data_IF_975479081264
#
_entry.id   IF_975479081264
#
_cell.length_a   1.000
_cell.length_b   1.000
_cell.length_c   1.000
_cell.angle_alpha   90.00
_cell.angle_beta   90.00
_cell.angle_gamma   90.00
#
_symmetry.space_group_name_H-M   'P 1'
#
loop_
_entity.id
_entity.type
_entity.pdbx_description
1 polymer ?
#
# COMPACT_ATOMS: atom_id res chain seq x y z
N UNK A 1 13.95 -35.57 -94.42
CA UNK A 1 14.45 -34.69 -93.23
C UNK A 1 13.67 -33.63 -93.08
N UNK A 2 12.35 -33.02 -93.24
CA UNK A 2 11.31 -33.18 -92.73
C UNK A 2 11.87 -32.67 -91.59
N UNK A 3 11.29 -31.20 -91.07
CA UNK A 3 10.20 -31.01 -89.85
C UNK A 3 10.61 -30.73 -88.41
N UNK A 4 11.41 -30.22 -87.95
CA UNK A 4 11.68 -30.04 -86.78
C UNK A 4 11.88 -28.34 -86.25
N UNK A 5 12.01 -27.35 -87.22
CA UNK A 5 12.38 -26.13 -87.07
C UNK A 5 11.40 -25.09 -87.33
N UNK A 6 10.23 -25.50 -87.11
CA UNK A 6 8.95 -24.63 -87.72
C UNK A 6 8.20 -24.71 -86.16
N UNK A 7 8.30 -24.99 -84.89
CA UNK A 7 7.62 -24.76 -83.86
C UNK A 7 8.03 -24.09 -82.78
N UNK A 8 9.03 -23.76 -82.74
CA UNK A 8 10.29 -23.01 -81.72
C UNK A 8 9.83 -21.60 -82.10
N UNK A 9 9.43 -20.75 -83.53
CA UNK A 9 9.12 -19.29 -83.89
C UNK A 9 8.15 -18.82 -83.48
N UNK A 10 7.29 -19.59 -83.24
CA UNK A 10 5.47 -18.89 -82.96
C UNK A 10 5.56 -18.79 -81.15
N UNK A 11 6.29 -19.08 -80.48
CA UNK A 11 6.22 -18.78 -78.89
C UNK A 11 6.96 -17.54 -78.73
N UNK A 12 7.60 -16.91 -79.21
CA UNK A 12 8.27 -15.55 -78.53
C UNK A 12 7.52 -14.32 -79.02
N UNK A 13 6.64 -14.38 -79.61
CA UNK A 13 5.97 -13.01 -80.24
C UNK A 13 5.24 -12.50 -79.34
N UNK A 14 4.70 -12.91 -78.48
CA UNK A 14 3.31 -12.88 -77.86
C UNK A 14 3.77 -12.34 -76.07
N UNK A 15 4.67 -11.68 -75.83
CA UNK A 15 4.94 -10.82 -74.69
C UNK A 15 5.52 -9.09 -74.28
N UNK A 16 5.35 -8.67 -76.13
CA UNK A 16 4.77 -7.45 -76.01
C UNK A 16 3.71 -6.87 -74.98
N UNK A 17 3.74 -7.06 -74.12
CA UNK A 17 3.28 -6.09 -73.37
C UNK A 17 3.21 -4.61 -73.31
N UNK A 18 2.51 -4.13 -74.51
CA UNK A 18 2.58 -2.44 -74.23
C UNK A 18 1.96 -2.16 -72.88
N UNK A 19 3.39 -1.54 -72.39
CA UNK A 19 2.46 -1.19 -71.34
C UNK A 19 1.49 0.35 -70.78
N UNK A 20 0.63 0.05 -70.33
CA UNK A 20 -0.77 1.26 -70.28
C UNK A 20 -0.03 1.79 -69.49
N UNK A 21 -0.38 3.04 -69.84
CA UNK A 21 0.02 4.71 -69.19
C UNK A 21 -1.09 4.26 -68.36
N UNK A 22 -0.57 4.30 -67.21
CA UNK A 22 -1.58 4.43 -65.66
C UNK A 22 -2.24 5.65 -65.11
N UNK A 23 -1.24 6.75 -65.47
CA UNK A 23 -2.01 8.13 -65.32
C UNK A 23 -2.06 8.53 -66.45
N UNK A 24 -2.53 8.86 -67.70
CA UNK A 24 -2.67 9.96 -68.80
C UNK A 24 -1.82 11.27 -68.31
N UNK A 25 -2.50 12.15 -67.13
CA UNK A 25 -2.44 13.54 -67.02
C UNK A 25 -1.49 13.17 -66.56
N UNK A 26 -0.94 12.99 -66.00
CA UNK A 26 0.93 12.78 -65.31
C UNK A 26 1.74 12.78 -66.42
N UNK A 27 1.46 11.78 -66.99
CA UNK A 27 2.66 11.13 -68.43
C UNK A 27 2.68 12.54 -69.37
N UNK A 28 1.43 13.18 -69.86
CA UNK A 28 1.32 14.00 -70.55
C UNK A 28 2.11 15.80 -70.12
N UNK A 29 2.04 15.83 -68.55
CA UNK A 29 2.57 16.85 -67.52
C UNK A 29 3.99 16.60 -68.12
N UNK A 30 5.00 15.66 -67.87
CA UNK A 30 6.09 14.89 -67.53
C UNK A 30 6.81 15.60 -69.10
N UNK A 31 5.87 14.77 -70.08
CA UNK A 31 6.29 14.96 -71.56
C UNK A 31 6.11 16.15 -72.33
N UNK A 32 5.83 17.19 -71.76
CA UNK A 32 5.78 18.61 -72.18
C UNK A 32 7.33 19.04 -71.70
N UNK A 33 8.14 18.78 -70.42
CA UNK A 33 9.29 19.23 -70.16
C UNK A 33 10.42 18.17 -70.83
N UNK A 34 9.60 16.58 -70.59
CA UNK A 34 10.84 15.65 -71.08
C UNK A 34 10.79 14.72 -71.66
N UNK A 35 11.75 14.01 -72.44
CA UNK A 35 11.25 12.67 -73.77
C UNK A 35 10.58 11.85 -73.02
N UNK A 36 9.73 11.29 -73.93
CA UNK A 36 8.95 10.01 -73.71
C UNK A 36 10.09 9.07 -72.95
N UNK A 37 11.19 8.75 -72.95
CA UNK A 37 12.14 7.89 -72.80
C UNK A 37 12.21 8.26 -70.92
N UNK A 38 12.45 9.43 -70.88
CA UNK A 38 12.65 9.83 -69.26
C UNK A 38 11.86 9.58 -68.93
N UNK A 39 10.24 9.84 -69.26
CA UNK A 39 8.69 9.82 -68.67
C UNK A 39 9.00 7.69 -68.64
N UNK A 40 9.16 7.27 -69.18
CA UNK A 40 9.03 6.39 -68.80
C UNK A 40 10.06 5.03 -67.93
N UNK A 41 11.07 6.24 -67.78
CA UNK A 41 12.40 5.22 -66.97
C UNK A 41 12.16 5.85 -64.81
N UNK A 42 12.86 5.02 -64.85
CA UNK A 42 12.98 5.11 -63.30
C UNK A 42 14.53 5.10 -62.91
N UNK A 43 14.48 6.34 -62.11
CA UNK A 43 15.97 6.93 -62.22
C UNK A 43 16.95 6.75 -60.58
N UNK A 44 15.94 6.31 -59.85
CA UNK A 44 16.59 5.79 -58.54
C UNK A 44 16.25 3.95 -58.67
N UNK A 45 15.01 3.58 -59.23
CA UNK A 45 15.54 2.16 -59.26
C UNK A 45 14.54 1.82 -58.50
N UNK A 46 13.41 2.30 -57.34
CA UNK A 46 12.80 2.22 -56.87
C UNK A 46 11.42 1.44 -56.83
N UNK A 47 10.69 1.65 -58.58
CA UNK A 47 9.79 0.69 -58.83
C UNK A 47 8.87 2.03 -59.15
N UNK A 48 9.02 2.95 -59.57
CA UNK A 48 7.97 4.36 -59.21
C UNK A 48 8.64 4.37 -60.90
N UNK A 49 7.58 4.70 -61.69
CA UNK A 49 8.24 5.54 -63.06
C UNK A 49 8.30 6.99 -62.80
N UNK A 50 9.37 7.71 -63.31
CA UNK A 50 9.88 8.85 -63.48
C UNK A 50 8.89 10.20 -63.49
N UNK A 51 7.62 10.02 -64.40
CA UNK A 51 6.73 10.76 -64.67
C UNK A 51 5.31 10.25 -63.19
N UNK A 52 5.51 9.49 -62.44
CA UNK A 52 4.63 9.25 -60.77
C UNK A 52 5.70 9.61 -59.99
N UNK A 53 6.51 9.52 -59.86
CA UNK A 53 8.16 9.87 -58.82
C UNK A 53 7.91 10.86 -58.83
N UNK A 54 7.72 11.66 -57.47
CA UNK A 54 8.20 12.94 -56.86
C UNK A 54 9.50 13.28 -56.52
N UNK A 55 10.46 11.94 -56.21
CA UNK A 55 11.81 12.33 -55.93
C UNK A 55 12.30 11.55 -57.26
N UNK A 56 12.62 11.72 -58.24
CA UNK A 56 13.31 11.24 -59.06
C UNK A 56 15.13 10.49 -58.67
N UNK A 57 15.47 10.73 -57.76
CA UNK A 57 16.95 10.65 -57.30
C UNK A 57 16.87 9.74 -56.00
N UNK A 58 15.91 9.94 -55.44
CA UNK A 58 15.86 9.47 -53.64
C UNK A 58 14.90 8.09 -53.93
N UNK A 59 15.44 7.10 -53.82
CA UNK A 59 14.68 5.80 -53.99
C UNK A 59 13.62 6.09 -52.84
N UNK A 60 12.06 5.53 -53.05
CA UNK A 60 11.13 5.82 -52.24
C UNK A 60 10.07 4.48 -51.95
N UNK A 61 9.22 5.07 -51.10
CA UNK A 61 8.27 4.00 -50.93
C UNK A 61 6.81 3.86 -52.22
N UNK A 62 6.40 3.26 -52.94
CA UNK A 62 5.06 3.73 -53.85
C UNK A 62 4.18 4.60 -53.04
N UNK A 63 4.14 3.99 -52.04
CA UNK A 63 2.99 4.86 -50.99
C UNK A 63 2.98 6.14 -50.83
N UNK A 64 4.31 6.47 -51.03
CA UNK A 64 4.90 8.16 -50.74
C UNK A 64 5.01 8.96 -52.14
N UNK A 65 4.71 7.91 -53.31
CA UNK A 65 4.72 8.77 -54.40
C UNK A 65 6.23 8.72 -54.72
N UNK A 66 7.49 7.64 -54.52
CA UNK A 66 8.77 7.66 -54.77
C UNK A 66 9.44 8.23 -53.86
N UNK A 67 9.01 8.55 -52.55
CA UNK A 67 9.87 9.64 -52.21
C UNK A 67 10.34 9.14 -50.89
N UNK A 68 11.23 9.21 -50.21
CA UNK A 68 11.84 8.28 -48.66
C UNK A 68 10.78 8.88 -47.74
N UNK A 69 10.49 8.82 -46.43
CA UNK A 69 9.65 9.00 -45.36
C UNK A 69 10.75 9.55 -44.64
N UNK A 70 10.33 10.88 -44.36
CA UNK A 70 11.35 11.89 -43.22
C UNK A 70 11.33 11.10 -41.70
N UNK A 71 12.49 11.20 -41.65
CA UNK A 71 13.10 10.86 -40.42
C UNK A 71 13.70 12.48 -39.99
N UNK A 72 12.52 13.12 -39.25
CA UNK A 72 13.04 14.84 -38.61
C UNK A 72 14.14 15.28 -37.19
N UNK A 73 13.63 13.92 -36.68
CA UNK A 73 14.42 13.94 -35.41
C UNK A 73 16.01 13.24 -35.28
N UNK A 74 15.59 12.34 -36.48
CA UNK A 74 16.75 11.69 -36.62
C UNK A 74 17.32 10.25 -35.57
N UNK A 75 16.12 9.72 -34.96
CA UNK A 75 16.36 8.59 -34.16
C UNK A 75 16.17 7.23 -34.86
N UNK A 76 15.85 7.42 -36.19
CA UNK A 76 16.20 5.89 -37.32
C UNK A 76 14.29 5.42 -37.17
N UNK A 77 13.42 5.93 -36.69
CA UNK A 77 12.09 5.68 -36.65
C UNK A 77 11.75 7.04 -37.71
N UNK A 78 11.29 6.22 -39.11
CA UNK A 78 10.79 7.21 -40.07
C UNK A 78 9.57 8.27 -39.21
N UNK A 79 8.97 9.25 -39.65
CA UNK A 79 8.26 9.89 -39.08
C UNK A 79 6.38 9.38 -39.29
N UNK A 80 6.47 8.02 -40.16
CA UNK A 80 5.16 7.59 -40.42
C UNK A 80 4.78 6.82 -39.52
N UNK A 81 6.12 5.89 -38.96
CA UNK A 81 5.99 5.04 -37.46
C UNK A 81 6.06 5.37 -36.32
N UNK A 82 6.52 6.79 -36.05
CA UNK A 82 7.25 7.36 -35.01
C UNK A 82 5.69 7.93 -34.60
N UNK A 83 6.03 7.95 -32.96
CA UNK A 83 4.55 8.30 -32.25
C UNK A 83 5.14 9.61 -31.68
N UNK A 84 6.56 10.05 -31.63
CA UNK A 84 7.25 10.88 -31.50
C UNK A 84 7.90 11.74 -32.28
N UNK A 85 7.54 12.38 -33.36
CA UNK A 85 7.80 12.56 -34.36
C UNK A 85 8.90 13.87 -34.54
N UNK A 86 9.19 14.56 -33.50
CA UNK A 86 9.88 15.62 -32.93
C UNK A 86 11.02 15.56 -31.99
N UNK A 87 10.83 14.45 -31.52
CA UNK A 87 11.72 13.86 -30.26
C UNK A 87 11.96 12.45 -29.78
N UNK A 88 13.38 12.84 -30.22
CA UNK A 88 13.96 11.47 -30.80
C UNK A 88 14.05 10.37 -29.65
N UNK A 89 13.46 8.79 -29.64
CA UNK A 89 13.60 7.97 -28.96
C UNK A 89 13.89 6.99 -29.27
N UNK A 90 13.97 5.65 -28.44
CA UNK A 90 14.27 4.40 -28.92
C UNK A 90 13.23 3.57 -30.10
N UNK A 91 13.61 2.90 -31.01
CA UNK A 91 12.47 2.08 -31.27
C UNK A 91 11.80 1.07 -31.01
N UNK A 92 12.71 0.50 -30.22
CA UNK A 92 11.63 -0.34 -28.72
C UNK A 92 10.45 0.53 -28.14
N UNK A 93 10.48 2.01 -28.60
CA UNK A 93 9.23 2.54 -27.55
C UNK A 93 8.69 3.55 -28.88
N UNK A 94 9.10 3.40 -30.32
CA UNK A 94 8.19 4.13 -31.00
C UNK A 94 8.34 4.97 -31.82
N UNK A 95 9.78 5.33 -31.58
CA UNK A 95 10.62 7.06 -31.50
C UNK A 95 10.33 7.86 -30.35
N UNK A 96 9.48 7.24 -29.41
CA UNK A 96 9.14 8.32 -28.02
C UNK A 96 10.41 7.86 -26.91
N UNK A 97 10.82 8.92 -26.45
CA UNK A 97 11.46 8.73 -25.29
C UNK A 97 10.61 7.98 -24.11
N UNK A 98 11.68 7.50 -23.22
CA UNK A 98 11.08 6.78 -22.08
C UNK A 98 10.12 7.99 -20.97
N UNK A 99 9.13 7.71 -20.06
CA UNK A 99 9.24 8.54 -19.40
C UNK A 99 9.78 8.14 -17.82
N UNK A 100 9.73 9.06 -16.82
CA UNK A 100 9.86 9.20 -15.16
C UNK A 100 9.39 10.00 -14.91
N UNK A 101 7.83 9.59 -14.43
CA UNK A 101 7.20 10.39 -13.77
C UNK A 101 7.28 10.69 -12.79
N UNK A 102 8.00 9.93 -11.34
CA UNK A 102 8.30 10.34 -10.20
C UNK A 102 9.57 11.14 -10.30
N UNK A 103 10.74 11.50 -11.11
CA UNK A 103 11.73 11.60 -11.11
C UNK A 103 13.25 10.86 -10.66
N UNK A 104 12.41 9.94 -10.01
CA UNK A 104 13.36 9.00 -9.41
C UNK A 104 14.84 8.85 -9.88
N UNK A 105 14.40 8.78 -11.12
CA UNK A 105 15.86 8.12 -12.10
C UNK A 105 15.53 6.74 -12.55
N UNK A 106 14.54 5.55 -12.39
CA UNK A 106 14.12 4.76 -12.71
C UNK A 106 13.22 5.10 -14.31
N UNK A 107 13.15 4.97 -15.21
CA UNK A 107 12.33 4.99 -16.55
C UNK A 107 11.17 4.05 -15.32
N UNK A 108 9.60 4.58 -16.24
CA UNK A 108 8.53 4.23 -15.59
C UNK A 108 8.17 2.88 -16.31
N UNK A 109 8.61 2.15 -16.82
CA UNK A 109 9.04 0.53 -17.68
C UNK A 109 9.64 -0.41 -16.74
N UNK A 110 10.88 0.10 -15.67
CA UNK A 110 11.41 -0.04 -14.90
C UNK A 110 11.13 -0.27 -13.55
N UNK A 111 10.25 0.67 -13.49
CA UNK A 111 9.89 1.00 -12.02
C UNK A 111 8.52 0.29 -11.89
N UNK A 112 8.77 -0.15 -10.56
CA UNK A 112 8.08 -1.16 -9.96
C UNK A 112 6.49 -0.02 -9.24
N UNK A 113 6.79 1.09 -8.98
CA UNK A 113 6.30 2.41 -8.23
C UNK A 113 6.00 3.40 -8.94
N UNK A 114 5.88 3.37 -10.58
CA UNK A 114 6.10 5.10 -11.22
C UNK A 114 5.22 5.86 -11.37
N UNK A 115 4.71 6.34 -9.81
CA UNK A 115 4.15 7.74 -9.19
C UNK A 115 4.78 8.00 -7.78
N UNK A 116 5.66 7.43 -7.36
CA UNK A 116 6.30 7.24 -6.10
C UNK A 116 7.83 7.15 -5.68
N UNK A 117 8.71 8.41 -5.89
CA UNK A 117 9.77 8.15 -5.68
C UNK A 117 10.75 6.98 -4.76
N UNK A 118 11.70 6.12 -5.79
CA UNK A 118 11.84 5.16 -4.40
C UNK A 118 13.65 5.30 -4.72
N UNK A 119 14.42 3.92 -5.11
CA UNK A 119 15.79 3.65 -5.41
C UNK A 119 15.44 2.21 -5.95
N UNK A 120 17.01 2.03 -6.95
CA UNK A 120 17.12 1.19 -7.99
C UNK A 120 17.19 -0.14 -6.76
N UNK A 121 17.53 -0.47 -5.27
CA UNK A 121 17.75 -1.64 -4.28
C UNK A 121 16.09 -2.03 -4.62
N UNK A 122 15.07 -1.50 -4.29
CA UNK A 122 13.78 -1.63 -4.73
C UNK A 122 13.11 -1.40 -5.98
N UNK A 123 13.68 -1.83 -6.79
CA UNK A 123 12.90 -1.42 -7.87
C UNK A 123 11.94 0.04 -8.38
N UNK A 124 12.85 0.56 -8.08
CA UNK A 124 11.41 2.14 -7.84
C UNK A 124 10.63 2.21 -6.97
N UNK A 125 10.75 1.38 -6.30
CA UNK A 125 9.77 1.66 -5.15
C UNK A 125 10.52 2.37 -3.80
N UNK A 126 9.77 3.08 -3.14
CA UNK A 126 10.30 4.13 -2.06
C UNK A 126 11.01 2.26 -1.04
N UNK A 127 12.04 2.89 -0.46
CA UNK A 127 12.85 1.88 0.72
C UNK A 127 11.72 1.67 1.69
N UNK A 128 11.30 0.51 1.82
CA UNK A 128 10.51 -0.71 3.07
C UNK A 128 11.10 0.18 3.81
N UNK A 129 10.61 1.05 4.85
CA UNK A 129 10.92 1.15 6.39
C UNK A 129 10.43 -0.42 6.94
N UNK A 130 12.04 -1.04 6.46
CA UNK A 130 12.32 -1.86 7.64
C UNK A 130 12.60 -0.99 9.01
N UNK A 131 11.55 -0.76 9.62
CA UNK A 131 11.32 -0.57 10.74
C UNK A 131 12.88 -1.30 11.38
N UNK A 132 13.85 -0.46 11.62
CA UNK A 132 15.41 -1.02 12.07
C UNK A 132 14.98 -0.88 13.48
N UNK A 133 14.60 -2.30 13.82
CA UNK A 133 14.10 -2.66 15.53
C UNK A 133 15.41 -1.90 16.30
N UNK A 134 15.28 -1.04 16.38
CA UNK A 134 16.11 -0.54 17.79
C UNK A 134 16.32 -1.12 18.69
N UNK A 135 17.19 -1.50 18.63
CA UNK A 135 16.96 -2.76 20.11
C UNK A 135 17.34 -1.94 20.83
N UNK A 136 16.36 -1.63 21.90
CA UNK A 136 16.70 -0.38 23.25
C UNK A 136 17.58 -1.57 23.98
N UNK A 137 18.43 -0.94 24.43
CA UNK A 137 19.53 -1.54 25.65
C UNK A 137 19.09 -1.05 26.91
N UNK A 138 19.63 -2.15 27.73
CA UNK A 138 18.99 -2.22 29.00
C UNK A 138 19.06 -0.93 30.17
N UNK A 139 19.73 0.25 29.69
CA UNK A 139 20.17 1.24 29.99
C UNK A 139 19.17 1.97 29.85
N UNK A 140 18.43 2.48 28.88
CA UNK A 140 17.70 3.12 28.08
C UNK A 140 16.57 2.92 28.31
N UNK A 141 16.05 1.56 28.52
CA UNK A 141 14.75 0.74 29.26
C UNK A 141 14.90 1.19 30.80
N UNK A 142 15.95 1.69 31.63
CA UNK A 142 15.68 1.77 32.66
C UNK A 142 15.78 3.02 32.57
N UNK A 143 16.34 4.01 32.17
CA UNK A 143 15.57 5.55 31.03
C UNK A 143 14.69 5.46 31.39
N UNK A 144 14.15 4.78 30.65
CA UNK A 144 12.43 4.83 30.17
C UNK A 144 11.61 4.76 31.43
N UNK A 145 11.79 3.85 31.61
CA UNK A 145 11.48 3.18 33.51
C UNK A 145 11.58 4.23 34.22
N UNK A 146 12.30 4.77 34.61
CA UNK A 146 12.47 5.88 36.02
C UNK A 146 11.89 7.19 35.39
N UNK A 147 12.05 7.66 34.54
CA UNK A 147 10.73 8.59 34.25
C UNK A 147 10.01 8.22 34.05
N UNK A 148 9.02 7.30 33.94
CA UNK A 148 7.94 6.74 33.97
C UNK A 148 7.26 6.82 35.38
N UNK A 149 8.19 5.83 36.21
CA UNK A 149 7.80 6.18 37.67
C UNK A 149 7.58 7.39 38.51
N UNK A 150 8.96 8.15 37.94
CA UNK A 150 9.17 9.15 38.59
C UNK A 150 8.05 10.21 38.13
N UNK A 151 7.80 10.69 37.00
CA UNK A 151 6.07 11.46 36.32
C UNK A 151 5.29 10.11 37.06
N UNK A 152 4.52 9.62 37.13
CA UNK A 152 3.81 8.85 37.49
C UNK A 152 3.58 8.60 39.09
N UNK A 153 4.57 8.55 40.15
CA UNK A 153 5.10 8.89 41.33
C UNK A 153 3.42 9.49 42.27
N UNK A 154 2.85 10.60 41.80
CA UNK A 154 1.80 11.32 42.80
C UNK A 154 0.32 10.65 41.98
N UNK A 155 0.71 9.91 41.35
CA UNK A 155 -0.71 9.67 40.54
C UNK A 155 -1.83 8.22 41.75
N UNK A 156 -2.97 8.56 42.12
CA UNK A 156 -3.79 8.01 42.86
C UNK A 156 -4.38 6.75 41.89
N UNK A 157 -3.73 5.75 41.70
CA UNK A 157 -4.49 4.59 40.97
C UNK A 157 -5.79 4.05 41.53
N UNK A 158 -6.24 4.38 42.47
CA UNK A 158 -7.18 3.96 43.61
C UNK A 158 -8.71 4.67 43.16
N UNK A 159 -7.78 6.10 43.08
CA UNK A 159 -9.15 7.21 42.80
C UNK A 159 -9.06 7.24 41.47
N UNK A 160 -8.12 6.95 40.22
CA UNK A 160 -8.65 6.55 38.99
C UNK A 160 -9.73 5.89 38.81
N UNK A 161 -9.43 4.54 39.18
CA UNK A 161 -10.11 3.10 38.67
C UNK A 161 -11.41 4.02 39.32
N UNK A 162 -11.80 4.57 40.68
CA UNK A 162 -13.25 4.66 40.91
C UNK A 162 -13.73 5.46 39.43
N UNK A 163 -12.75 6.60 39.47
CA UNK A 163 -13.45 7.72 38.38
C UNK A 163 -13.78 6.94 37.02
N UNK A 164 -12.45 5.88 36.73
CA UNK A 164 -13.21 5.39 35.16
C UNK A 164 -14.37 3.84 35.54
N UNK A 165 -14.30 3.91 36.74
CA UNK A 165 -15.23 2.47 36.79
C UNK A 165 -16.75 3.04 37.29
N UNK A 166 -16.87 4.72 37.72
CA UNK A 166 -18.10 5.43 37.79
C UNK A 166 -18.85 5.64 36.10
N UNK A 167 -17.77 5.88 35.64
CA UNK A 167 -18.44 6.44 33.82
C UNK A 167 -18.62 4.89 33.31
N UNK A 168 -18.17 3.65 33.16
CA UNK A 168 -18.91 2.77 33.05
C UNK A 168 -19.99 2.48 33.48
N UNK A 169 -21.41 2.76 32.40
CA UNK A 169 -22.75 2.30 32.77
C UNK A 169 -22.49 1.24 30.96
N UNK A 170 -23.42 -0.25 31.85
CA UNK A 170 -23.51 -1.13 30.68
C UNK A 170 -24.77 -1.01 30.32
N UNK A 171 -25.73 -0.22 30.64
CA UNK A 171 -27.57 -0.30 30.56
C UNK A 171 -27.56 -0.12 28.79
N UNK A 172 -28.12 -1.11 28.47
CA UNK A 172 -28.82 -1.35 27.10
C UNK A 172 -27.05 -2.51 26.45
N UNK A 173 -26.14 -2.67 26.84
CA UNK A 173 -25.03 -3.72 26.48
C UNK A 173 -25.52 -5.59 27.11
N UNK A 174 -25.64 -5.99 25.61
CA UNK A 174 -25.84 -7.42 25.76
C UNK A 174 -24.77 -8.30 25.98
N UNK A 175 -23.38 -7.93 25.88
CA UNK A 175 -22.58 -8.85 26.08
C UNK A 175 -21.96 -9.20 28.06
N UNK A 176 -22.11 -10.64 27.82
CA UNK A 176 -21.80 -11.74 28.87
C UNK A 176 -20.63 -11.55 29.27
N UNK A 177 -19.68 -10.84 28.73
CA UNK A 177 -17.61 -10.52 29.30
C UNK A 177 -17.60 -8.75 28.51
N UNK A 178 -16.71 -8.63 30.09
CA UNK A 178 -16.45 -7.52 29.99
C UNK A 178 -14.82 -7.37 29.63
N UNK A 179 -14.00 -7.04 28.97
CA UNK A 179 -12.87 -6.73 28.91
C UNK A 179 -12.33 -5.36 29.16
N UNK A 180 -11.53 -5.34 29.99
CA UNK A 180 -10.53 -3.69 30.12
C UNK A 180 -8.96 -3.77 30.25
N UNK A 181 -8.32 -3.30 29.17
CA UNK A 181 -7.29 -3.39 29.15
C UNK A 181 -6.44 -2.14 29.44
N UNK A 182 -5.27 -2.18 29.32
CA UNK A 182 -4.08 -1.01 29.52
C UNK A 182 -3.41 -1.07 28.28
N UNK A 183 -3.87 0.00 27.10
CA UNK A 183 -3.05 0.28 26.16
C UNK A 183 -2.48 1.10 25.89
N UNK A 184 -1.35 1.31 24.45
CA UNK A 184 -1.19 2.90 23.78
C UNK A 184 -2.21 2.74 22.84
N UNK A 185 -2.20 4.02 22.09
CA UNK A 185 -2.66 4.21 20.86
C UNK A 185 -2.22 3.33 19.73
N UNK A 186 -0.53 3.27 19.86
CA UNK A 186 0.23 3.09 19.07
C UNK A 186 0.04 1.44 18.96
N UNK A 187 -0.43 1.01 19.69
CA UNK A 187 -1.00 -0.48 20.03
C UNK A 187 -2.23 -1.14 18.97
N UNK A 188 -2.66 -0.21 18.39
CA UNK A 188 -4.52 -0.15 18.27
C UNK A 188 -4.05 0.02 16.60
N UNK A 189 -2.28 0.45 16.15
CA UNK A 189 -2.47 0.36 14.35
C UNK A 189 -2.11 -0.71 13.68
N UNK A 190 -1.88 -1.95 13.70
CA UNK A 190 -1.72 -3.19 13.07
C UNK A 190 -1.81 -4.27 13.64
N UNK A 191 -2.27 -5.66 13.02
CA UNK A 191 -1.96 -7.20 12.86
C UNK A 191 -0.19 -6.73 12.41
N UNK A 192 0.47 -7.53 13.43
CA UNK A 192 1.77 -7.93 13.47
C UNK A 192 2.77 -7.38 13.62
N UNK A 193 2.48 -6.00 14.54
CA UNK A 193 3.76 -5.62 15.34
C UNK A 193 4.32 -6.69 16.28
N UNK A 194 5.58 -6.70 16.14
CA UNK A 194 5.59 -7.83 17.46
C UNK A 194 5.77 -7.09 19.14
N UNK A 195 4.61 -7.55 19.51
CA UNK A 195 4.25 -6.83 20.96
C UNK A 195 5.48 -7.77 21.72
N UNK A 196 6.32 -8.46 21.46
CA UNK A 196 7.66 -8.54 22.78
C UNK A 196 8.70 -7.90 22.76
N UNK A 197 8.26 -6.78 21.65
CA UNK A 197 9.05 -5.73 21.72
C UNK A 197 9.47 -4.91 23.04
N UNK A 198 10.44 -4.83 23.81
CA UNK A 198 10.39 -4.34 24.59
C UNK A 198 10.63 -2.59 24.45
N UNK A 199 10.29 -1.97 23.37
CA UNK A 199 9.72 -0.90 23.28
C UNK A 199 9.33 -0.32 24.33
N UNK A 200 9.93 1.12 24.39
CA UNK A 200 9.21 2.46 25.49
C UNK A 200 7.91 2.43 25.95
N UNK A 201 7.08 2.26 24.74
CA UNK A 201 6.11 1.95 24.14
C UNK A 201 5.16 0.93 25.59
N UNK A 202 5.64 -0.38 25.30
CA UNK A 202 5.14 -1.69 26.05
C UNK A 202 6.02 -1.69 27.33
N UNK A 203 6.89 -0.90 27.88
CA UNK A 203 7.56 -1.10 28.86
C UNK A 203 6.59 0.15 29.66
N UNK A 204 6.08 1.15 29.42
CA UNK A 204 5.56 2.08 29.71
C UNK A 204 3.93 1.39 30.44
N UNK A 205 3.17 0.70 28.76
CA UNK A 205 2.08 0.18 29.30
C UNK A 205 2.11 -1.43 29.97
N UNK A 206 3.30 -1.82 30.88
CA UNK A 206 3.45 -2.80 31.11
C UNK A 206 3.34 -2.06 32.28
N UNK A 207 4.14 -1.04 32.80
CA UNK A 207 4.58 -0.47 34.01
C UNK A 207 3.02 0.37 34.90
N UNK A 208 2.25 1.00 33.65
CA UNK A 208 0.84 1.35 33.77
C UNK A 208 -0.07 0.41 34.47
N UNK A 209 0.24 -0.67 33.74
CA UNK A 209 -1.03 -1.92 34.36
C UNK A 209 -0.64 -2.30 35.43
N UNK A 210 0.75 -2.48 36.17
CA UNK A 210 0.83 -3.43 37.17
C UNK A 210 1.12 -2.45 38.21
N UNK A 211 0.99 -0.57 38.20
CA UNK A 211 0.89 -0.02 38.89
C UNK A 211 -0.99 0.29 38.95
N UNK A 212 -1.42 0.12 37.74
CA UNK A 212 -2.91 0.28 37.84
C UNK A 212 -3.74 -0.70 38.75
N UNK A 213 -3.63 -2.30 38.23
CA UNK A 213 -4.06 -3.23 38.93
C UNK A 213 -3.19 -3.78 40.14
N UNK A 214 -3.69 -3.37 40.76
CA UNK A 214 -3.75 -3.50 42.68
C UNK A 214 -4.77 -4.14 43.02
N UNK A 215 -4.51 -4.88 43.87
CA UNK A 215 -5.13 -5.55 44.77
C UNK A 215 -7.17 -5.47 44.58
N UNK A 216 -6.83 -4.26 45.44
CA UNK A 216 -7.72 -3.11 45.74
C UNK A 216 -8.66 -2.54 44.08
N UNK A 217 -8.14 -2.34 43.59
CA UNK A 217 -8.45 -1.98 41.94
C UNK A 217 -9.21 -3.29 41.08
N UNK A 218 -8.53 -4.38 41.57
CA UNK A 218 -8.99 -5.39 40.92
C UNK A 218 -10.10 -6.03 41.47
N UNK A 219 -10.23 -6.19 42.87
CA UNK A 219 -11.63 -6.38 43.78
C UNK A 219 -12.47 -5.64 42.93
N UNK A 220 -12.67 -4.47 43.34
CA UNK A 220 -13.23 -3.11 42.82
C UNK A 220 -13.90 -3.29 41.34
N UNK A 221 -12.88 -3.78 40.44
CA UNK A 221 -13.44 -4.07 38.95
C UNK A 221 -14.73 -5.34 39.41
N UNK A 222 -14.10 -5.74 39.68
CA UNK A 222 -14.66 -7.61 39.72
C UNK A 222 -15.98 -7.88 40.27
N UNK A 223 -16.07 -6.90 41.53
CA UNK A 223 -17.03 -6.70 42.44
C UNK A 223 -18.50 -6.01 41.24
N UNK A 224 -18.00 -4.94 41.17
CA UNK A 224 -18.88 -3.84 40.50
C UNK A 224 -19.82 -4.58 38.84
N UNK A 225 -18.79 -5.75 38.21
CA UNK A 225 -19.94 -6.59 37.71
C UNK A 225 -20.37 -8.10 37.94
N UNK A 226 -20.92 -8.36 38.91
CA UNK A 226 -20.97 -9.89 39.61
C UNK A 226 -21.89 -10.37 38.93
N UNK A 227 -22.51 -10.29 37.68
CA UNK A 227 -23.04 -10.93 36.78
C UNK A 227 -22.75 -11.53 35.53
N UNK A 228 -21.17 -10.43 35.53
CA UNK A 228 -20.64 -10.69 34.10
C UNK A 228 -19.19 -11.33 34.64
N UNK A 229 -18.84 -11.82 33.13
CA UNK A 229 -17.50 -12.58 33.49
C UNK A 229 -16.25 -11.21 33.01
N UNK A 230 -15.48 -10.84 33.36
CA UNK A 230 -14.15 -10.41 33.84
C UNK A 230 -12.91 -10.24 33.20
N UNK A 231 -12.38 -9.78 32.15
CA UNK A 231 -11.16 -9.93 31.67
C UNK A 231 -10.61 -8.54 31.71
N UNK A 232 -9.22 -8.48 33.17
CA UNK A 232 -8.45 -7.44 32.71
C UNK A 232 -7.34 -7.97 32.23
N UNK A 233 -7.44 -7.54 30.69
CA UNK A 233 -6.55 -8.13 29.74
C UNK A 233 -5.00 -7.34 29.93
N UNK A 234 -4.34 -7.68 29.88
CA UNK A 234 -2.64 -7.68 30.37
C UNK A 234 -2.03 -8.62 29.30
N UNK A 235 -1.35 -7.81 28.40
CA UNK A 235 -0.23 -8.78 27.57
C UNK A 235 1.54 -9.25 28.28
N UNK A 236 1.42 -8.45 29.51
CA UNK A 236 2.45 -8.79 30.51
C UNK A 236 1.79 -9.56 31.76
N UNK A 237 2.64 -10.76 31.10
CA UNK A 237 2.24 -11.62 32.12
C UNK A 237 2.95 -11.81 33.37
N UNK A 238 4.01 -11.09 34.22
CA UNK A 238 4.02 -10.99 35.58
C UNK A 238 2.61 -10.31 35.98
N UNK A 239 2.48 -9.10 35.28
CA UNK A 239 0.76 -8.49 35.56
C UNK A 239 -0.27 -9.39 35.40
N UNK A 240 -0.72 -10.70 34.72
CA UNK A 240 -1.14 -12.14 35.11
C UNK A 240 -0.95 -12.95 35.54
N UNK A 241 0.27 -13.20 36.33
CA UNK A 241 0.73 -13.96 37.39
C UNK A 241 -0.06 -13.26 38.74
N UNK A 242 0.64 -11.66 38.97
CA UNK A 242 0.06 -10.78 40.19
C UNK A 242 -1.67 -11.14 40.19
N UNK A 243 -2.28 -10.46 39.13
CA UNK A 243 -3.92 -11.09 39.29
C UNK A 243 -4.19 -12.42 39.43
N UNK A 244 -3.76 -13.29 39.24
CA UNK A 244 -4.26 -14.84 39.92
C UNK A 244 -3.58 -14.66 41.11
N UNK A 245 -2.75 -14.37 41.95
CA UNK A 245 -2.00 -14.57 43.31
C UNK A 245 -3.13 -13.69 44.49
N UNK A 246 -3.90 -12.97 43.79
CA UNK A 246 -4.81 -12.11 44.19
C UNK A 246 -6.20 -12.85 45.20
N UNK A 247 -6.14 -12.95 46.45
CA UNK A 247 -6.77 -14.02 47.12
C UNK A 247 -8.69 -13.35 46.87
N UNK A 248 -9.39 -15.09 46.93
CA UNK A 248 -10.64 -14.41 47.49
C UNK A 248 -11.69 -13.94 46.05
N UNK A 249 -10.92 -14.46 44.39
CA UNK A 249 -12.25 -13.65 43.63
C UNK A 249 -12.39 -15.13 43.17
N UNK A 250 -13.19 -15.79 42.71
CA UNK A 250 -13.24 -16.90 41.32
C UNK A 250 -12.84 -16.65 40.02
N UNK A 251 -12.09 -17.56 39.74
CA UNK A 251 -11.50 -17.66 38.34
C UNK A 251 -11.41 -19.22 37.56
N UNK A 252 -11.12 -18.76 36.13
CA UNK A 252 -11.53 -19.54 35.45
C UNK A 252 -10.20 -19.57 34.08
N UNK A 253 -9.55 -20.71 33.50
CA UNK A 253 -8.54 -20.68 32.69
C UNK A 253 -9.41 -21.19 31.19
N UNK A 254 -9.08 -20.37 29.95
CA UNK A 254 -10.02 -21.00 29.05
C UNK A 254 -9.30 -20.66 27.73
N UNK A 255 -8.65 -21.04 26.62
CA UNK A 255 -7.69 -20.87 25.92
C UNK A 255 -6.61 -19.97 26.35
N UNK A 256 -6.39 -20.31 26.95
CA UNK A 256 -4.58 -19.34 27.87
C UNK A 256 -4.90 -18.09 28.40
N UNK A 257 -6.45 -17.99 28.63
CA UNK A 257 -6.58 -16.66 29.36
C UNK A 257 -7.39 -17.10 30.56
N UNK A 258 -7.33 -16.31 32.04
CA UNK A 258 -7.97 -16.30 32.89
C UNK A 258 -8.75 -15.04 32.89
N UNK A 259 -10.07 -15.53 33.64
CA UNK A 259 -11.33 -14.74 33.70
C UNK A 259 -11.95 -15.00 34.96
N UNK A 260 -12.11 -14.18 35.51
CA UNK A 260 -12.76 -13.62 37.03
C UNK A 260 -14.25 -13.39 37.08
N UNK A 261 -14.82 -13.90 37.95
CA UNK A 261 -15.95 -13.31 38.25
C UNK A 261 -16.33 -13.56 39.99
N UNK A 262 -16.84 -12.23 40.65
CA UNK A 262 -17.53 -12.14 41.67
C UNK A 262 -17.94 -13.39 42.74
N UNK A 263 -19.15 -14.19 42.02
CA UNK A 263 -20.09 -14.99 42.19
C UNK A 263 -19.83 -16.33 41.72
N UNK A 264 -18.85 -16.55 40.86
CA UNK A 264 -18.31 -18.17 40.78
C UNK A 264 -19.47 -18.55 38.90
N UNK A 265 -19.70 -17.50 38.55
CA UNK A 265 -20.11 -17.66 38.04
C UNK A 265 -19.87 -17.74 35.93
N UNK A 266 -19.49 -18.96 35.44
CA UNK A 266 -18.42 -19.01 34.24
C UNK A 266 -19.00 -20.11 33.26
N UNK A 267 -20.55 -20.31 33.69
CA UNK A 267 -21.46 -21.15 32.53
C UNK A 267 -20.88 -20.50 31.20
N UNK A 268 -20.36 -19.27 30.63
CA UNK A 268 -21.02 -18.70 29.55
C UNK A 268 -19.86 -18.76 28.98
N UNK A 269 -18.54 -19.14 29.44
CA UNK A 269 -16.79 -18.86 29.10
C UNK A 269 -17.11 -19.87 27.77
N UNK A 270 -17.91 -20.98 27.79
CA UNK A 270 -17.85 -22.09 26.67
C UNK A 270 -18.50 -21.55 25.41
N UNK A 271 -19.35 -20.97 25.03
CA UNK A 271 -19.80 -20.46 24.03
C UNK A 271 -19.15 -19.92 22.91
N UNK A 272 -19.16 -20.33 21.83
CA UNK A 272 -18.41 -19.54 20.22
C UNK A 272 -18.86 -18.59 20.12
N UNK A 273 -19.98 -17.64 21.11
CA UNK A 273 -19.59 -16.34 21.29
C UNK A 273 -18.72 -15.32 21.94
N UNK A 274 -18.11 -16.10 23.00
CA UNK A 274 -17.29 -15.25 24.00
C UNK A 274 -15.70 -15.15 23.67
N UNK A 275 -15.88 -15.06 22.88
CA UNK A 275 -14.26 -14.32 21.76
C UNK A 275 -13.96 -12.76 22.65
N UNK A 276 -12.66 -12.25 23.56
CA UNK A 276 -12.97 -11.24 24.37
C UNK A 276 -12.57 -10.17 23.38
N UNK A 277 -12.25 -10.55 21.89
CA UNK A 277 -12.14 -9.59 21.21
C UNK A 277 -13.59 -8.99 20.28
N UNK A 278 -14.37 -9.59 20.44
CA UNK A 278 -15.94 -9.61 20.17
C UNK A 278 -17.24 -8.79 21.25
N UNK A 279 -16.33 -8.56 22.57
CA UNK A 279 -17.46 -8.10 23.71
C UNK A 279 -17.00 -6.78 23.66
N UNK A 280 -17.22 -6.24 25.38
CA UNK A 280 -17.43 -5.19 25.90
C UNK A 280 -15.98 -4.52 26.27
N UNK A 281 -15.29 -3.62 25.37
CA UNK A 281 -14.30 -3.46 25.80
C UNK A 281 -13.86 -2.00 26.24
N UNK A 282 -13.17 -1.98 27.37
CA UNK A 282 -12.44 -0.57 27.89
C UNK A 282 -11.15 -0.51 27.21
N UNK A 283 -10.49 0.46 26.81
CA UNK A 283 -9.33 0.59 26.89
C UNK A 283 -8.89 2.13 27.75
N UNK A 284 -7.92 1.84 28.22
CA UNK A 284 -7.33 3.35 28.79
C UNK A 284 -5.95 3.16 28.37
N UNK A 285 -5.68 4.61 28.21
CA UNK A 285 -4.32 5.03 27.64
C UNK A 285 -3.77 5.53 28.60
N UNK A 286 -2.44 5.38 28.31
CA UNK A 286 -1.64 6.61 29.33
C UNK A 286 -0.40 7.16 28.43
N UNK A 287 -0.93 8.39 27.80
CA UNK A 287 -0.09 9.45 27.28
C UNK A 287 0.91 10.19 28.12
N UNK A 288 2.45 10.56 27.34
CA UNK A 288 3.53 10.92 27.85
C UNK A 288 2.93 12.37 28.45
N UNK A 289 1.75 12.82 28.18
CA UNK A 289 1.78 14.21 28.95
C UNK A 289 0.94 14.33 29.89
N UNK A 290 0.89 13.35 30.94
CA UNK A 290 -0.36 13.34 32.08
C UNK A 290 -1.62 13.07 31.39
N UNK A 291 -2.03 12.93 30.25
CA UNK A 291 -3.62 12.42 30.09
C UNK A 291 -3.99 10.84 29.68
N UNK A 292 -4.97 10.20 30.23
CA UNK A 292 -5.14 9.76 30.42
C UNK A 292 -6.68 9.61 29.82
N UNK A 293 -6.69 8.84 28.71
CA UNK A 293 -8.00 8.59 27.46
C UNK A 293 -8.28 7.31 27.89
N UNK A 294 -9.57 7.13 27.83
CA UNK A 294 -10.73 5.99 28.09
C UNK A 294 -11.36 6.21 27.25
N UNK A 295 -11.57 5.01 26.80
CA UNK A 295 -12.36 4.61 25.19
C UNK A 295 -13.05 3.31 25.58
N UNK A 296 -14.05 3.47 24.91
CA UNK A 296 -15.65 2.36 25.90
C UNK A 296 -15.71 1.61 23.95
N UNK A 297 -15.77 0.97 24.52
CA UNK A 297 -16.36 0.37 22.68
C UNK A 297 -16.66 -0.85 23.08
N UNK A 298 -18.31 -1.60 22.24
CA UNK A 298 -18.62 -2.53 22.46
C UNK A 298 -18.90 -3.09 20.73
N UNK A 299 -18.47 -4.37 20.14
CA UNK A 299 -18.21 -4.90 18.76
C UNK A 299 -18.90 -5.04 18.31
N UNK A 300 -20.50 -4.58 18.99
CA UNK A 300 -21.40 -4.45 17.64
C UNK A 300 -22.33 -3.43 18.25
N UNK A 301 -21.98 -2.31 18.50
CA UNK A 301 -22.35 -1.03 18.66
C UNK A 301 -21.44 0.06 18.09
N UNK A 302 -21.89 1.38 17.04
CA UNK A 302 -21.02 2.29 16.30
C UNK A 302 -20.39 3.30 17.15
N UNK A 303 -21.61 3.09 18.25
CA UNK A 303 -21.31 4.39 19.53
C UNK A 303 -20.28 4.27 20.23
N UNK A 304 -19.02 5.07 20.46
CA UNK A 304 -17.88 5.13 20.74
C UNK A 304 -17.51 6.45 21.85
N UNK A 305 -17.45 5.97 23.14
CA UNK A 305 -17.53 6.67 24.15
C UNK A 305 -16.27 6.74 24.50
N UNK A 306 -15.61 8.40 24.30
CA UNK A 306 -14.48 8.72 24.64
C UNK A 306 -14.52 9.48 25.71
N UNK A 307 -13.56 9.63 26.81
CA UNK A 307 -13.39 10.99 27.64
C UNK A 307 -11.83 10.81 28.04
N UNK A 308 -11.39 11.96 28.07
CA UNK A 308 -9.95 12.29 28.61
C UNK A 308 -10.31 12.95 29.96
N UNK A 309 -8.72 12.42 30.78
CA UNK A 309 -8.51 12.80 32.23
C UNK A 309 -7.40 13.54 32.00
N UNK A 310 -6.91 14.79 32.85
CA UNK A 310 -5.75 15.15 33.13
C UNK A 310 -5.52 14.71 34.31
N UNK A 311 -4.20 13.98 35.01
CA UNK A 311 -3.66 13.50 36.37
C UNK A 311 -2.94 15.08 36.46
N UNK A 312 -3.53 15.57 37.81
CA UNK A 312 -2.99 16.38 38.89
C UNK A 312 -2.49 15.91 40.01
N UNK A 313 -1.39 15.21 40.49
CA UNK A 313 -1.04 14.93 41.60
C UNK A 313 -2.16 14.05 41.58
N UNK A 314 -2.47 13.83 42.62
CA UNK A 314 -3.95 13.00 43.62
C UNK A 314 -5.36 13.32 43.09
N UNK A 315 -5.44 14.15 42.11
CA UNK A 315 -6.86 14.62 41.65
C UNK A 315 -6.69 14.48 39.98
N UNK A 316 -7.86 14.25 39.10
CA UNK A 316 -8.02 13.77 38.37
C UNK A 316 -9.07 15.08 37.86
N UNK A 317 -9.42 15.72 36.27
CA UNK A 317 -10.01 16.75 35.93
C UNK A 317 -10.30 15.84 34.33
N UNK A 318 -11.49 15.93 34.51
CA UNK A 318 -12.30 15.39 32.98
C UNK A 318 -12.36 16.86 31.79
N UNK A 319 -11.47 16.66 30.99
CA UNK A 319 -11.68 17.52 29.84
C UNK A 319 -12.38 16.92 29.06
N UNK A 320 -13.18 18.29 28.67
CA UNK A 320 -14.30 18.60 27.46
C UNK A 320 -13.24 18.06 25.60
#
# INVERSE_FOLDING_TARGET
MKLYYTFFFIFVFLCCSSQEIIDKESFKKCKKEFSKKICLSDEDGDGVLFYLDHCPKDAGAAENNGCPWPDIDGDGVIDKDDICPSVAGPQENRGCPWSDIDGDGILDKDDACPTVPGVPEEDGCPKKNIYQSHRYSQEELDEVKNKFLDKTKNINYGKLADLIFSKIDLKGYKSKMITLEIASFSQMGGCGQDRTDYSPTNLRVNLASELFWNENNFKKFVNKFPSKIVFPYSENEDVNKKLQAFKKIYSKKSNGMTFYNAKNNFKELNSKENSPYRNFHIYIFFEENDEIFIKINEYSHLERNYFRLQAKGNTFIQLN
#
